data_IF_987986398189
#
_entry.id   IF_987986398189
#
_cell.length_a   1.000
_cell.length_b   1.000
_cell.length_c   1.000
_cell.angle_alpha   90.00
_cell.angle_beta   90.00
_cell.angle_gamma   90.00
#
_symmetry.space_group_name_H-M   'P 1'
#
loop_
_entity.id
_entity.type
_entity.pdbx_description
1 polymer ?
#
# COMPACT_ATOMS: atom_id res chain seq x y z
N UNK A 1 22.43 10.19 20.24
CA UNK A 1 21.15 10.08 18.98
C UNK A 1 20.42 10.63 18.57
N UNK A 2 19.26 11.45 18.10
CA UNK A 2 18.20 11.52 17.99
C UNK A 2 18.01 10.28 17.10
N UNK A 3 17.18 9.46 17.44
CA UNK A 3 16.51 8.42 16.43
C UNK A 3 15.38 8.91 15.67
N UNK A 4 16.15 8.78 14.10
CA UNK A 4 14.94 9.35 12.81
C UNK A 4 13.25 8.25 13.30
N UNK A 5 12.58 9.27 13.69
CA UNK A 5 10.98 8.58 13.85
C UNK A 5 10.90 8.37 12.70
N UNK A 6 10.05 7.40 12.40
CA UNK A 6 9.43 6.86 11.46
C UNK A 6 8.33 7.31 10.96
N UNK A 7 8.22 7.16 9.54
CA UNK A 7 6.75 7.81 9.15
C UNK A 7 6.34 6.38 8.36
N UNK A 8 4.86 6.06 8.85
CA UNK A 8 3.85 5.21 8.09
C UNK A 8 3.32 5.68 6.88
N UNK A 9 3.97 4.69 6.09
CA UNK A 9 3.65 4.79 4.46
C UNK A 9 2.16 4.49 4.44
N UNK A 10 1.59 3.20 4.91
CA UNK A 10 0.43 2.23 4.26
C UNK A 10 -0.16 2.08 5.56
N UNK A 11 -1.25 2.48 5.42
CA UNK A 11 -2.48 2.43 6.63
C UNK A 11 -3.99 2.19 6.21
N UNK A 12 -4.73 1.65 6.62
CA UNK A 12 -6.04 1.91 6.09
C UNK A 12 -6.89 2.38 7.24
N UNK A 13 -8.45 2.95 6.95
CA UNK A 13 -9.08 3.03 7.75
C UNK A 13 -10.50 2.34 7.23
N UNK A 14 -11.37 2.56 7.98
CA UNK A 14 -13.15 1.81 7.76
C UNK A 14 -13.46 2.72 6.56
N UNK A 15 -12.89 3.48 5.46
CA UNK A 15 -13.08 3.77 4.28
C UNK A 15 -13.04 3.07 3.51
N UNK A 16 -11.59 2.29 3.40
CA UNK A 16 -11.66 1.14 2.52
C UNK A 16 -12.71 -0.13 2.36
N UNK A 17 -13.18 -0.07 3.53
CA UNK A 17 -14.42 -1.02 3.28
C UNK A 17 -15.79 -0.41 2.55
N UNK A 18 -15.70 0.49 1.97
CA UNK A 18 -16.23 0.58 0.54
C UNK A 18 -16.22 -0.46 -0.55
N UNK A 19 -15.37 -1.08 -0.66
CA UNK A 19 -14.97 -2.61 -1.61
C UNK A 19 -14.92 -3.68 -0.41
N UNK A 20 -14.15 -3.74 0.56
CA UNK A 20 -13.71 -4.90 1.18
C UNK A 20 -14.13 -4.94 2.55
N UNK A 21 -14.85 -5.39 3.47
CA UNK A 21 -14.90 -5.24 4.61
C UNK A 21 -13.84 -5.82 5.49
N UNK A 22 -12.67 -5.04 5.66
CA UNK A 22 -11.50 -5.75 6.08
C UNK A 22 -10.73 -4.62 6.99
N UNK A 23 -11.11 -3.61 7.58
CA UNK A 23 -10.52 -2.59 8.44
C UNK A 23 -11.38 -1.90 9.31
N UNK A 24 -10.81 -1.71 10.78
CA UNK A 24 -11.53 -1.27 11.67
C UNK A 24 -11.21 0.33 12.30
N UNK A 25 -10.11 0.91 11.64
CA UNK A 25 -9.44 2.07 12.11
C UNK A 25 -10.43 3.01 11.74
N UNK A 26 -10.70 3.86 12.71
CA UNK A 26 -11.30 5.85 12.56
C UNK A 26 -10.26 6.51 11.97
N UNK A 27 -10.40 7.61 11.09
CA UNK A 27 -9.03 7.96 10.69
C UNK A 27 -8.45 8.89 11.79
N UNK A 28 -9.28 9.53 12.88
CA UNK A 28 -8.66 10.14 13.80
C UNK A 28 -7.98 9.47 14.87
N UNK A 29 -8.44 8.14 15.24
CA UNK A 29 -8.07 7.20 16.09
C UNK A 29 -6.71 7.01 15.61
N UNK A 30 -6.98 6.41 14.37
CA UNK A 30 -5.90 5.61 13.50
C UNK A 30 -4.23 6.95 13.52
N UNK A 31 -4.94 8.71 13.45
CA UNK A 31 -3.49 9.48 13.50
C UNK A 31 -3.61 9.14 15.10
N UNK A 32 -4.30 9.67 16.12
CA UNK A 32 -3.84 10.08 17.38
C UNK A 32 -3.19 8.66 17.76
N UNK A 33 -2.91 7.75 17.35
CA UNK A 33 -2.16 6.43 17.50
C UNK A 33 -0.81 6.37 17.42
N UNK A 34 -0.25 6.79 15.80
CA UNK A 34 0.51 7.35 15.36
C UNK A 34 1.11 8.39 16.24
N UNK A 35 0.39 9.11 16.94
CA UNK A 35 1.60 10.14 17.83
C UNK A 35 1.34 9.87 19.01
N UNK A 36 0.73 9.29 19.29
CA UNK A 36 1.27 8.17 20.90
C UNK A 36 2.20 7.22 20.73
N UNK A 37 2.59 6.65 19.33
CA UNK A 37 3.40 5.74 18.99
C UNK A 37 4.78 6.56 18.83
N UNK A 38 4.42 7.84 18.78
CA UNK A 38 5.81 8.77 18.68
C UNK A 38 6.12 8.66 17.42
N UNK A 39 5.62 8.88 16.48
CA UNK A 39 6.42 8.90 14.63
C UNK A 39 6.05 9.73 14.15
N UNK A 40 6.56 9.99 13.43
CA UNK A 40 6.90 11.61 12.51
C UNK A 40 5.74 11.90 11.65
N UNK A 41 4.87 10.45 11.27
CA UNK A 41 3.90 11.11 10.72
C UNK A 41 3.18 9.86 10.22
N UNK A 42 2.13 9.87 9.32
CA UNK A 42 1.41 8.82 8.55
C UNK A 42 1.06 8.98 7.25
N UNK A 43 0.37 8.26 6.65
CA UNK A 43 -0.16 8.59 5.43
C UNK A 43 -1.36 7.33 5.41
N UNK A 44 -2.34 7.80 4.96
CA UNK A 44 -3.55 6.93 4.91
C UNK A 44 -4.08 6.71 3.70
N UNK A 45 -3.94 5.87 3.21
CA UNK A 45 -3.90 4.69 1.89
C UNK A 45 -5.08 4.00 1.64
N UNK A 46 -6.28 4.33 1.70
CA UNK A 46 -7.41 3.68 1.54
C UNK A 46 -7.64 2.46 0.63
N UNK A 47 -8.04 1.52 0.24
CA UNK A 47 -8.46 0.99 -1.31
C UNK A 47 -8.74 1.43 -1.98
N UNK A 48 -8.45 1.83 -3.29
CA UNK A 48 -9.04 2.50 -4.06
C UNK A 48 -10.21 3.27 -4.45
N UNK A 49 -10.16 4.28 -2.60
CA UNK A 49 -11.23 5.32 -3.05
C UNK A 49 -10.13 6.32 -1.64
N UNK A 50 -10.92 7.47 -1.88
CA UNK A 50 -10.02 8.83 -0.93
C UNK A 50 -11.05 9.67 -0.47
N UNK A 51 -12.27 8.70 -0.05
CA UNK A 51 -13.51 9.35 0.78
C UNK A 51 -12.35 9.93 2.21
N UNK A 52 -11.78 9.18 3.13
CA UNK A 52 -11.71 10.05 4.18
C UNK A 52 -10.52 11.02 4.44
N UNK A 53 -10.27 11.40 2.89
CA UNK A 53 -9.48 12.53 2.81
C UNK A 53 -10.04 14.19 3.24
N UNK A 54 -11.52 13.93 2.94
CA UNK A 54 -11.82 15.32 3.66
C UNK A 54 -12.15 15.13 5.23
N UNK A 55 -12.55 14.31 6.03
CA UNK A 55 -12.11 14.34 7.27
C UNK A 55 -11.19 14.29 8.22
N UNK A 56 -9.85 13.68 7.28
CA UNK A 56 -8.16 14.10 7.26
C UNK A 56 -8.08 15.46 7.30
N UNK A 57 -8.38 15.92 6.45
CA UNK A 57 -7.82 17.21 6.25
C UNK A 57 -8.75 18.57 7.44
N UNK A 58 -9.78 18.15 7.44
CA UNK A 58 -10.33 18.87 8.87
C UNK A 58 -9.88 19.14 10.06
N UNK A 59 -9.47 17.54 10.23
CA UNK A 59 -8.71 17.15 11.62
C UNK A 59 -7.27 17.35 11.50
N UNK A 60 -6.56 18.15 10.06
CA UNK A 60 -4.91 17.94 10.53
C UNK A 60 -4.65 19.60 10.72
N UNK A 61 -5.89 20.13 11.03
CA UNK A 61 -5.87 21.76 11.16
C UNK A 61 -5.74 21.76 13.05
N UNK A 62 -6.50 20.55 13.47
CA UNK A 62 -6.78 20.34 15.03
C UNK A 62 -4.76 19.96 15.28
N UNK A 63 -4.92 18.53 14.67
CA UNK A 63 -3.06 18.40 15.05
C UNK A 63 -2.29 19.10 15.28
N UNK A 64 -2.35 20.36 13.81
CA UNK A 64 -1.23 20.72 13.59
C UNK A 64 -0.91 22.06 14.78
N UNK A 65 -1.77 21.87 15.74
CA UNK A 65 -2.05 23.48 16.70
C UNK A 65 -0.78 22.38 17.85
N UNK A 66 -1.55 20.85 17.85
CA UNK A 66 -1.30 20.61 18.85
C UNK A 66 0.33 19.71 18.82
N UNK A 67 1.02 19.02 17.98
CA UNK A 67 1.71 18.42 17.11
C UNK A 67 2.18 18.73 15.60
N UNK A 68 2.60 20.44 15.62
CA UNK A 68 3.22 21.09 14.42
C UNK A 68 4.73 19.81 13.47
N UNK A 69 4.98 19.18 14.27
CA UNK A 69 5.79 18.27 13.47
C UNK A 69 5.27 17.22 12.59
N UNK A 70 4.30 16.70 13.37
CA UNK A 70 3.61 15.59 12.62
C UNK A 70 2.97 15.71 11.53
N UNK A 71 3.61 14.96 10.59
CA UNK A 71 3.14 14.96 9.28
C UNK A 71 1.86 14.24 9.06
N UNK A 72 0.79 14.26 8.02
CA UNK A 72 -0.41 13.52 7.76
C UNK A 72 -0.07 13.04 6.14
N UNK A 73 0.15 12.18 5.21
CA UNK A 73 0.02 11.77 4.10
C UNK A 73 -1.31 11.73 3.90
N UNK A 74 -1.78 12.31 2.27
CA UNK A 74 -3.25 11.78 1.66
C UNK A 74 -2.31 10.61 0.71
N UNK A 75 -3.01 9.08 0.61
CA UNK A 75 -3.02 8.77 -0.04
C UNK A 75 -3.92 7.80 -0.66
N UNK A 76 -3.23 6.53 -1.34
CA UNK A 76 -4.15 5.43 -1.96
C UNK A 76 -3.71 4.45 -2.13
N UNK A 77 -3.93 2.95 -1.54
CA UNK A 77 -3.44 1.75 -2.19
C UNK A 77 -4.97 1.69 -3.62
N UNK A 78 -3.76 1.86 -5.01
CA UNK A 78 -4.66 1.18 -6.06
C UNK A 78 -4.33 -0.46 -6.34
N UNK A 79 -4.98 -0.03 -7.16
CA UNK A 79 -5.38 -2.11 -7.76
C UNK A 79 -4.48 -1.80 -9.41
N UNK A 80 -3.85 -1.99 -9.44
CA UNK A 80 -3.13 -1.17 -10.75
C UNK A 80 -3.06 -3.09 -11.72
N UNK A 81 -3.37 -2.92 -13.00
CA UNK A 81 -3.45 -3.79 -13.83
C UNK A 81 -2.79 -3.04 -15.23
N UNK A 82 -2.28 -3.94 -15.85
CA UNK A 82 -1.83 -3.76 -17.34
C UNK A 82 -2.96 -2.92 -18.28
N UNK A 83 -4.11 -4.35 -18.30
CA UNK A 83 -5.92 -4.02 -18.88
C UNK A 83 -6.63 -4.46 -18.02
N UNK A 84 -8.04 -4.40 -18.38
CA UNK A 84 -9.03 -4.46 -18.10
C UNK A 84 -9.98 -5.91 -18.64
N UNK A 85 -8.95 -6.64 -19.13
CA UNK A 85 -9.66 -8.25 -19.54
C UNK A 85 -10.02 -8.96 -18.28
N UNK A 86 -10.86 -9.88 -18.98
CA UNK A 86 -11.19 -11.05 -17.35
C UNK A 86 -9.85 -11.73 -17.19
N UNK A 87 -9.94 -12.15 -15.50
CA UNK A 87 -8.66 -12.77 -15.01
C UNK A 87 -6.95 -12.12 -15.13
N UNK A 88 -7.64 -11.17 -15.13
CA UNK A 88 -6.21 -10.15 -14.63
C UNK A 88 -5.97 -10.27 -13.58
N UNK A 89 -4.59 -10.22 -13.15
CA UNK A 89 -4.22 -10.22 -11.40
C UNK A 89 -4.37 -8.53 -11.26
N UNK A 90 -5.07 -8.31 -9.86
CA UNK A 90 -4.59 -7.10 -9.74
C UNK A 90 -3.39 -6.72 -8.61
N UNK A 91 -2.24 -6.16 -8.60
CA UNK A 91 -1.50 -5.63 -7.93
C UNK A 91 -1.65 -4.30 -7.39
N UNK A 92 -1.39 -4.62 -5.18
CA UNK A 92 -1.41 -3.38 -4.88
C UNK A 92 -0.35 -2.31 -5.10
N UNK A 93 -0.84 -1.29 -4.85
CA UNK A 93 0.21 -0.35 -5.04
C UNK A 93 -0.24 0.85 -4.61
N UNK A 94 0.89 1.59 -3.82
CA UNK A 94 0.47 2.79 -2.72
C UNK A 94 0.61 3.87 -3.63
N UNK A 95 0.23 4.79 -3.17
CA UNK A 95 0.34 6.12 -4.00
C UNK A 95 -0.11 7.67 -2.84
N UNK A 96 0.97 8.32 -2.82
CA UNK A 96 1.17 9.02 -1.81
C UNK A 96 1.07 10.75 -2.67
N UNK A 97 0.43 11.46 -1.74
CA UNK A 97 0.66 12.81 -2.40
C UNK A 97 1.92 13.89 -1.89
N UNK A 98 2.48 14.18 -2.58
CA UNK A 98 3.78 14.92 -1.76
C UNK A 98 3.03 16.33 -2.09
N UNK A 99 1.77 17.01 -2.43
CA UNK A 99 1.71 18.43 -2.30
C UNK A 99 0.23 18.47 -3.14
N UNK A 100 -0.24 19.65 -3.05
CA UNK A 100 -1.64 20.07 -4.09
C UNK A 100 -2.11 19.46 -5.07
N UNK A 101 -1.13 19.45 -5.89
CA UNK A 101 -0.61 18.60 -7.46
C UNK A 101 -0.84 17.45 -7.76
N UNK A 102 -0.31 16.74 -6.14
CA UNK A 102 -0.12 15.36 -6.02
C UNK A 102 -1.41 14.81 -5.76
N UNK A 103 -2.20 15.87 -4.60
CA UNK A 103 -3.56 15.34 -4.29
C UNK A 103 -4.90 15.49 -5.67
N UNK A 104 -4.49 16.06 -6.61
CA UNK A 104 -5.09 16.17 -7.64
C UNK A 104 -4.76 14.97 -8.06
N UNK A 105 -3.67 14.44 -8.88
CA UNK A 105 -3.20 13.58 -9.61
C UNK A 105 -4.29 12.31 -9.21
N UNK A 106 -4.19 11.94 -7.64
CA UNK A 106 -5.08 11.27 -6.80
C UNK A 106 -6.21 11.01 -7.48
N UNK A 107 -7.03 12.13 -7.24
CA UNK A 107 -8.16 12.20 -7.38
C UNK A 107 -8.78 12.33 -8.71
N UNK A 108 -7.98 12.64 -9.93
CA UNK A 108 -8.07 12.40 -10.81
C UNK A 108 -8.35 10.86 -11.40
N UNK A 109 -6.98 9.87 -10.55
CA UNK A 109 -6.98 8.80 -11.48
C UNK A 109 -7.70 7.67 -10.50
N UNK A 110 -8.37 8.26 -9.49
CA UNK A 110 -9.62 7.56 -8.78
C UNK A 110 -10.45 7.41 -9.40
N UNK A 111 -10.66 9.14 -9.91
CA UNK A 111 -12.22 9.05 -10.60
C UNK A 111 -11.72 8.29 -12.09
N UNK A 112 -11.11 7.89 -12.75
CA UNK A 112 -10.87 6.92 -13.84
C UNK A 112 -10.88 6.13 -13.77
N UNK A 113 -10.44 5.12 -12.56
CA UNK A 113 -10.63 3.92 -12.11
C UNK A 113 -12.45 3.57 -11.43
N UNK A 114 -12.51 4.66 -10.79
CA UNK A 114 -14.00 4.56 -10.80
C UNK A 114 -15.16 4.57 -11.85
N UNK A 115 -15.37 5.37 -12.79
CA UNK A 115 -15.83 5.87 -14.23
C UNK A 115 -15.56 4.32 -14.45
N UNK A 116 -14.55 3.57 -14.70
CA UNK A 116 -14.27 2.10 -15.21
C UNK A 116 -14.45 1.02 -14.41
N UNK A 117 -15.05 0.95 -13.46
CA UNK A 117 -15.34 0.09 -12.34
C UNK A 117 -16.25 -1.03 -13.02
N UNK A 118 -16.25 -2.40 -12.55
CA UNK A 118 -17.28 -3.37 -13.26
C UNK A 118 -17.07 -4.59 -12.35
N UNK A 119 -18.37 -5.40 -12.20
CA UNK A 119 -18.90 -5.94 -11.30
C UNK A 119 -17.90 -7.52 -11.73
N UNK A 120 -17.67 -8.30 -10.79
CA UNK A 120 -16.37 -9.67 -11.09
C UNK A 120 -16.90 -9.99 -10.03
N UNK A 121 -17.51 -11.60 -10.16
CA UNK A 121 -17.90 -12.66 -8.63
C UNK A 121 -18.33 -11.89 -7.67
N UNK A 122 -19.37 -11.44 -8.08
CA UNK A 122 -20.14 -10.61 -6.79
C UNK A 122 -19.32 -9.11 -5.69
N UNK A 123 -17.80 -8.67 -6.91
CA UNK A 123 -17.42 -7.79 -6.46
C UNK A 123 -17.19 -6.67 -7.17
N UNK A 124 -17.51 -5.12 -7.20
CA UNK A 124 -17.24 -4.14 -8.04
C UNK A 124 -15.31 -4.39 -7.83
N UNK A 125 -14.86 -3.96 -9.16
CA UNK A 125 -13.49 -3.98 -9.49
C UNK A 125 -13.46 -2.68 -10.08
N UNK A 126 -12.44 -2.02 -9.37
CA UNK A 126 -12.17 -0.57 -9.68
C UNK A 126 -10.70 -0.41 -10.24
N UNK A 127 -10.29 -1.31 -11.27
CA UNK A 127 -8.94 -1.26 -11.61
C UNK A 127 -8.16 -0.33 -11.81
N UNK A 128 -7.21 0.72 -11.63
CA UNK A 128 -6.08 1.43 -11.88
C UNK A 128 -5.40 0.67 -13.61
N UNK A 129 -5.10 1.53 -14.81
CA UNK A 129 -4.44 1.11 -16.13
C UNK A 129 -3.07 1.73 -15.52
N UNK A 130 -1.80 0.78 -15.54
CA UNK A 130 -0.61 1.07 -15.81
C UNK A 130 -0.43 2.48 -16.60
N UNK A 131 -1.08 2.28 -17.92
CA UNK A 131 -0.98 3.66 -18.29
C UNK A 131 -1.60 4.46 -18.23
N UNK A 132 -2.79 4.49 -17.48
CA UNK A 132 -3.58 6.04 -16.15
C UNK A 132 -2.70 6.46 -15.51
N UNK A 133 -2.09 5.91 -15.04
CA UNK A 133 -0.77 6.20 -14.10
C UNK A 133 0.09 6.91 -14.80
N UNK A 134 0.76 6.66 -16.02
CA UNK A 134 1.66 7.15 -16.46
C UNK A 134 0.84 8.35 -17.33
N UNK A 135 -0.26 8.61 -17.62
CA UNK A 135 -0.51 9.58 -17.84
C UNK A 135 -0.86 10.84 -17.02
N UNK A 136 -0.68 10.39 -15.84
CA UNK A 136 -1.45 11.22 -14.04
C UNK A 136 0.34 11.50 -14.00
N UNK A 137 1.56 11.07 -14.11
CA UNK A 137 2.62 11.75 -13.61
C UNK A 137 3.14 11.96 -15.38
N UNK A 138 2.73 12.00 -15.92
CA UNK A 138 3.24 13.20 -16.90
C UNK A 138 2.84 14.48 -17.17
N UNK A 139 1.12 14.37 -16.55
CA UNK A 139 0.46 15.62 -16.21
C UNK A 139 0.82 16.05 -14.71
N UNK A 140 1.23 15.61 -13.60
CA UNK A 140 1.37 16.22 -12.22
C UNK A 140 2.77 15.54 -11.79
N UNK A 141 4.34 16.36 -12.73
CA UNK A 141 5.51 15.69 -12.34
C UNK A 141 5.88 15.94 -11.08
N UNK A 142 6.56 14.91 -10.39
CA UNK A 142 7.30 14.84 -9.14
C UNK A 142 6.16 15.34 -8.23
N UNK A 143 5.18 15.08 -8.43
CA UNK A 143 3.58 15.22 -7.61
C UNK A 143 3.22 13.97 -6.23
N UNK A 144 3.56 13.07 -6.76
CA UNK A 144 3.23 11.92 -6.31
C UNK A 144 4.39 10.91 -5.77
N UNK A 145 4.73 10.42 -4.82
CA UNK A 145 5.43 9.27 -4.22
C UNK A 145 4.73 7.92 -4.18
N UNK A 146 5.40 6.89 -4.77
CA UNK A 146 5.24 5.41 -5.02
C UNK A 146 5.70 3.73 -4.16
N UNK A 147 5.11 3.19 -3.70
CA UNK A 147 5.58 2.05 -2.99
C UNK A 147 4.72 0.74 -3.41
N UNK A 148 5.83 -0.53 -3.71
CA UNK A 148 5.54 -1.67 -4.01
C UNK A 148 4.67 -1.93 -3.64
N UNK A 149 3.85 -1.64 -2.39
CA UNK A 149 2.98 -2.14 -1.02
C UNK A 149 3.54 -3.50 -0.57
N UNK A 150 2.11 -3.86 0.14
CA UNK A 150 2.03 -5.39 0.58
C UNK A 150 2.63 -6.52 0.07
N UNK A 151 2.31 -7.87 0.13
CA UNK A 151 2.29 -9.38 -0.67
C UNK A 151 1.67 -9.03 -1.65
N UNK A 152 0.28 -8.30 -1.68
CA UNK A 152 -0.20 -7.64 -2.69
C UNK A 152 0.27 -7.32 -3.96
N UNK A 153 1.61 -6.53 -3.97
CA UNK A 153 1.66 -5.81 -4.50
C UNK A 153 2.92 -6.57 -6.02
N UNK A 154 2.92 -6.12 -7.09
CA UNK A 154 3.50 -6.78 -7.89
C UNK A 154 5.04 -6.90 -7.92
N UNK A 155 6.26 -6.63 -7.28
CA UNK A 155 7.19 -6.78 -6.85
C UNK A 155 7.05 -8.11 -5.68
N UNK A 156 6.74 -8.21 -4.89
CA UNK A 156 6.14 -9.26 -4.16
C UNK A 156 5.90 -10.54 -4.43
N UNK A 157 4.87 -10.45 -5.45
CA UNK A 157 4.02 -11.65 -5.93
C UNK A 157 5.09 -12.20 -6.72
N UNK A 158 5.94 -11.27 -7.42
CA UNK A 158 7.00 -12.07 -8.72
C UNK A 158 8.16 -12.39 -7.84
N UNK A 159 8.38 -11.96 -6.71
CA UNK A 159 9.50 -12.06 -6.06
C UNK A 159 9.44 -13.58 -5.58
N UNK A 160 7.76 -13.82 -4.99
CA UNK A 160 7.78 -15.08 -4.62
C UNK A 160 7.57 -16.27 -5.12
N UNK A 161 7.26 -15.87 -6.45
CA UNK A 161 7.49 -17.01 -8.09
C UNK A 161 8.88 -17.33 -8.10
N UNK A 162 9.75 -16.52 -8.47
CA UNK A 162 11.15 -16.11 -8.50
C UNK A 162 11.32 -17.37 -7.41
N UNK A 163 11.36 -17.13 -5.80
CA UNK A 163 11.96 -18.27 -5.12
C UNK A 163 11.16 -19.54 -5.01
N UNK A 164 9.94 -19.45 -4.99
CA UNK A 164 9.48 -20.82 -6.08
C UNK A 164 10.16 -21.59 -6.76
N UNK A 165 10.44 -21.07 -8.05
CA UNK A 165 10.98 -21.52 -8.73
C UNK A 165 12.24 -21.79 -8.74
N UNK A 166 12.76 -21.23 -8.19
CA UNK A 166 14.26 -21.97 -7.86
C UNK A 166 14.42 -22.63 -6.82
N UNK A 167 13.23 -23.11 -6.16
CA UNK A 167 13.18 -24.12 -5.52
C UNK A 167 12.58 -25.66 -5.69
N UNK A 168 12.37 -24.90 -6.82
CA UNK A 168 12.01 -26.30 -7.71
C UNK A 168 12.39 -26.60 -8.48
N UNK A 169 13.68 -25.87 -9.57
CA UNK A 169 14.25 -26.21 -10.34
C UNK A 169 14.08 -25.60 -11.54
N UNK A 170 12.49 -24.57 -11.99
CA UNK A 170 11.78 -24.45 -12.45
C UNK A 170 12.96 -22.94 -13.20
N UNK A 171 13.83 -23.28 -14.04
CA UNK A 171 14.35 -22.24 -14.98
C UNK A 171 13.62 -21.70 -15.39
N UNK A 172 12.92 -22.20 -16.29
CA UNK A 172 12.12 -21.05 -17.08
C UNK A 172 10.71 -20.01 -16.50
N UNK A 173 10.20 -20.38 -14.97
CA UNK A 173 9.40 -20.03 -14.48
C UNK A 173 10.67 -18.71 -13.03
N UNK A 174 11.55 -19.40 -13.13
CA UNK A 174 12.49 -18.25 -12.59
C UNK A 174 13.27 -17.47 -13.34
N UNK A 175 13.23 -17.59 -14.76
CA UNK A 175 13.95 -16.18 -15.70
C UNK A 175 12.51 -15.52 -15.93
N UNK A 176 11.49 -15.88 -16.03
CA UNK A 176 9.97 -15.28 -16.16
C UNK A 176 9.65 -14.40 -14.83
N UNK A 177 9.95 -14.86 -13.87
CA UNK A 177 9.99 -13.94 -12.59
C UNK A 177 10.93 -12.90 -12.19
N UNK A 178 11.94 -13.26 -12.75
CA UNK A 178 13.28 -12.32 -12.91
C UNK A 178 12.67 -11.68 -14.16
N UNK A 179 12.84 -11.40 -15.04
CA UNK A 179 12.38 -10.48 -16.42
C UNK A 179 10.99 -9.20 -15.51
N UNK A 180 10.12 -10.27 -15.28
CA UNK A 180 8.47 -9.18 -14.46
C UNK A 180 9.29 -8.42 -13.45
N UNK A 181 9.94 -9.21 -12.12
CA UNK A 181 10.73 -7.67 -11.39
C UNK A 181 11.72 -6.43 -11.95
N UNK A 182 12.42 -7.31 -13.43
CA UNK A 182 13.31 -5.88 -13.66
C UNK A 182 12.48 -5.01 -14.73
N UNK A 183 11.21 -5.63 -15.70
CA UNK A 183 10.72 -4.77 -15.90
C UNK A 183 9.74 -3.64 -15.22
N UNK A 184 9.23 -4.46 -14.13
CA UNK A 184 8.30 -3.72 -13.39
C UNK A 184 9.13 -2.35 -12.37
N UNK A 185 10.03 -2.60 -12.24
CA UNK A 185 11.02 -2.13 -11.15
C UNK A 185 11.72 -1.18 -12.45
N UNK A 186 11.91 -1.23 -13.83
CA UNK A 186 12.70 -0.03 -14.57
C UNK A 186 11.48 1.11 -14.97
N UNK A 187 10.47 0.29 -15.12
CA UNK A 187 9.08 1.21 -15.33
C UNK A 187 8.79 1.66 -14.29
N UNK A 188 8.71 1.60 -12.96
CA UNK A 188 8.43 2.63 -11.68
C UNK A 188 9.57 3.68 -11.85
N UNK A 189 10.90 3.20 -11.99
CA UNK A 189 12.11 4.44 -11.66
C UNK A 189 11.71 5.37 -12.56
N UNK A 190 11.27 5.05 -14.15
CA UNK A 190 11.16 6.30 -15.55
C UNK A 190 9.52 6.79 -15.11
N UNK A 191 8.76 6.10 -14.31
CA UNK A 191 7.65 7.11 -14.75
C UNK A 191 7.76 8.04 -13.04
N UNK A 192 8.32 7.50 -12.17
CA UNK A 192 8.21 8.46 -10.95
C UNK A 192 9.10 9.40 -10.62
N UNK A 193 10.40 9.06 -11.83
CA UNK A 193 11.94 9.49 -11.32
C UNK A 193 12.46 9.20 -9.88
N UNK A 194 13.90 10.14 -9.78
CA UNK A 194 14.34 9.72 -8.60
C UNK A 194 14.21 10.09 -7.73
N UNK A 195 14.28 9.20 -6.16
CA UNK A 195 13.59 9.33 -5.01
C UNK A 195 11.82 9.62 -5.01
N UNK A 196 11.65 9.11 -5.81
CA UNK A 196 10.15 9.40 -5.65
C UNK A 196 8.79 7.84 -5.70
N UNK A 197 10.29 6.95 -5.58
CA UNK A 197 9.39 5.90 -5.87
C UNK A 197 10.65 4.62 -4.65
N UNK A 198 9.14 3.74 -3.89
CA UNK A 198 10.26 2.66 -3.28
C UNK A 198 9.99 1.93 -3.06
N UNK A 199 11.09 0.86 -2.25
CA UNK A 199 10.47 -0.66 -2.20
C UNK A 199 10.35 -0.76 -0.89
N UNK A 200 8.76 -1.18 -0.44
CA UNK A 200 8.35 -1.42 0.99
C UNK A 200 8.40 -2.81 1.19
N UNK A 201 8.52 -2.84 2.86
CA UNK A 201 8.61 -3.84 3.26
C UNK A 201 7.68 -3.55 4.54
N UNK A 202 7.13 -5.22 4.45
CA UNK A 202 5.95 -5.03 5.86
C UNK A 202 6.85 -5.84 7.16
N UNK A 203 6.26 -5.56 8.28
CA UNK A 203 7.27 -6.26 9.49
C UNK A 203 6.38 -7.44 10.04
N UNK A 204 5.59 -8.15 9.00
CA UNK A 204 5.05 -9.36 9.51
C UNK A 204 5.72 -10.36 9.25
N UNK A 205 5.77 -11.56 10.01
CA UNK A 205 6.19 -12.73 10.63
C UNK A 205 5.25 -14.03 9.62
N UNK A 206 4.97 -13.44 8.83
CA UNK A 206 4.10 -15.04 7.71
C UNK A 206 5.05 -15.58 6.98
N UNK A 207 5.38 -16.50 6.34
CA UNK A 207 6.49 -16.95 5.78
C UNK A 207 6.80 -16.27 4.38
N UNK A 208 5.81 -16.11 4.01
CA UNK A 208 5.74 -15.12 3.00
C UNK A 208 6.64 -13.82 2.34
N UNK A 209 6.00 -13.09 3.86
CA UNK A 209 6.79 -11.91 3.80
C UNK A 209 8.27 -12.12 4.19
N UNK A 210 8.54 -12.95 5.00
CA UNK A 210 9.97 -12.94 5.15
C UNK A 210 10.76 -13.11 4.55
N UNK A 211 9.99 -14.21 3.57
CA UNK A 211 11.19 -14.92 2.34
C UNK A 211 11.00 -13.51 1.33
N UNK A 212 10.40 -12.94 0.98
CA UNK A 212 10.33 -11.87 0.07
C UNK A 212 11.00 -10.40 0.86
N UNK A 213 11.10 -10.08 2.60
CA UNK A 213 12.19 -8.94 3.02
C UNK A 213 13.18 -9.48 3.10
N UNK A 214 13.52 -10.88 2.83
CA UNK A 214 15.16 -11.42 2.67
C UNK A 214 15.28 -11.11 1.61
N UNK A 215 15.21 -11.03 0.59
CA UNK A 215 15.31 -10.56 -0.90
C UNK A 215 15.19 -9.07 -1.42
N UNK A 216 14.72 -7.91 -0.71
CA UNK A 216 14.43 -6.43 -1.26
C UNK A 216 15.73 -6.39 -0.65
N UNK A 217 16.19 -6.33 0.16
CA UNK A 217 17.51 -5.26 -0.02
C UNK A 217 18.69 -5.81 -0.95
N UNK A 218 19.38 -7.00 -1.50
CA UNK A 218 19.83 -7.14 -2.86
C UNK A 218 19.08 -6.47 -3.99
N UNK A 219 17.81 -6.50 -4.39
CA UNK A 219 16.95 -6.08 -4.94
C UNK A 219 16.99 -4.24 -4.74
N UNK A 220 16.81 -3.76 -3.76
CA UNK A 220 16.83 -2.22 -3.89
C UNK A 220 18.43 -1.86 -3.79
N UNK A 221 19.24 -2.59 -3.48
CA UNK A 221 20.94 -2.17 -3.90
C UNK A 221 21.17 -2.51 -5.36
N UNK A 222 20.41 -3.55 -6.16
CA UNK A 222 20.50 -3.71 -7.78
C UNK A 222 20.26 -2.73 -8.54
N UNK A 223 18.78 -1.97 -8.10
CA UNK A 223 18.05 -0.60 -8.83
C UNK A 223 18.43 0.32 -8.46
N UNK A 224 19.39 0.62 -7.72
CA UNK A 224 19.51 1.78 -6.69
C UNK A 224 18.58 2.11 -5.91
N UNK A 225 17.77 1.83 -5.43
CA UNK A 225 16.14 2.21 -4.60
C UNK A 225 16.11 2.07 -3.50
N UNK A 226 15.61 3.05 -2.55
CA UNK A 226 15.49 3.05 -1.02
C UNK A 226 14.19 2.63 -0.40
N UNK A 227 14.18 1.69 0.48
CA UNK A 227 13.19 0.84 1.32
C UNK A 227 12.56 2.20 1.95
N UNK A 228 11.17 1.10 2.55
CA UNK A 228 10.29 2.06 3.07
C UNK A 228 9.62 0.89 4.20
N UNK A 229 9.38 1.15 5.34
CA UNK A 229 8.58 0.08 6.17
C UNK A 229 6.93 0.84 5.66
N UNK A 230 6.06 -0.45 5.65
CA UNK A 230 4.62 0.01 5.65
C UNK A 230 4.18 -0.91 6.86
N UNK A 231 3.42 -0.92 7.55
CA UNK A 231 2.96 -1.64 8.52
C UNK A 231 1.50 -2.57 7.82
N UNK A 232 0.64 -1.79 6.67
CA UNK A 232 -0.43 -2.26 6.29
C UNK A 232 -1.41 -2.49 7.09
N UNK A 233 -1.68 -1.34 8.16
CA UNK A 233 -2.30 -1.27 9.33
C UNK A 233 -4.01 -1.15 9.24
N UNK A 234 -4.70 -2.49 9.30
CA UNK A 234 -5.95 -2.34 9.78
C UNK A 234 -6.49 -2.72 11.12
N UNK A 235 -5.69 -2.42 11.89
CA UNK A 235 -6.35 -2.12 13.44
C UNK A 235 -5.30 -1.23 14.05
N UNK A 236 -5.06 -1.02 15.08
CA UNK A 236 -4.76 -0.13 15.83
C UNK A 236 -3.84 -0.65 17.07
N UNK A 237 -3.86 -1.80 17.44
CA UNK A 237 -3.30 -2.21 18.92
C UNK A 237 -3.58 -3.83 18.31
N UNK A 238 -2.22 -4.61 19.21
CA UNK A 238 -2.37 -6.25 18.98
C UNK A 238 -3.68 -6.93 19.25
N UNK A 239 -4.04 -6.05 20.61
CA UNK A 239 -5.86 -6.65 21.20
C UNK A 239 -6.52 -6.36 20.58
N UNK A 240 -6.83 -5.60 19.28
CA UNK A 240 -7.69 -5.72 18.25
C UNK A 240 -8.25 -6.14 17.21
N UNK A 241 -7.25 -7.30 17.23
CA UNK A 241 -7.08 -8.44 16.55
C UNK A 241 -8.71 -9.17 16.16
N UNK A 242 -8.84 -9.36 17.71
CA UNK A 242 -9.93 -10.18 18.04
C UNK A 242 -11.18 -9.62 17.20
N UNK A 243 -11.52 -8.36 17.50
CA UNK A 243 -12.51 -7.77 16.66
C UNK A 243 -12.57 -7.61 15.17
N UNK A 244 -11.52 -7.22 14.56
CA UNK A 244 -10.96 -7.29 13.17
C UNK A 244 -11.42 -8.79 12.61
N UNK A 245 -10.75 -9.58 13.45
CA UNK A 245 -11.48 -10.78 12.74
C UNK A 245 -12.70 -11.37 12.98
N UNK A 246 -13.25 -10.87 14.07
CA UNK A 246 -14.75 -11.10 13.95
C UNK A 246 -15.43 -10.26 12.85
N UNK A 247 -14.88 -8.75 12.47
CA UNK A 247 -15.59 -8.19 11.22
C UNK A 247 -15.43 -8.84 10.22
N UNK A 248 -13.95 -9.34 9.84
CA UNK A 248 -13.71 -10.10 8.40
C UNK A 248 -15.18 -11.15 8.42
N UNK A 249 -14.96 -11.86 9.56
CA UNK A 249 -15.84 -13.40 9.55
C UNK A 249 -17.52 -12.41 9.32
N UNK A 250 -18.44 -11.95 9.70
CA UNK A 250 -19.51 -11.14 9.71
C UNK A 250 -19.91 -11.41 7.96
N UNK A 251 -19.36 -11.08 7.27
CA UNK A 251 -19.77 -10.81 5.50
C UNK A 251 -19.78 -12.34 4.89
N UNK A 252 -19.00 -13.35 5.54
CA UNK A 252 -18.96 -14.41 4.30
C UNK A 252 -18.93 -15.96 5.09
N UNK A 253 -19.29 -16.06 5.79
CA UNK A 253 -18.97 -17.04 7.05
C UNK A 253 -17.42 -17.26 7.53
N UNK A 254 -17.28 -18.24 7.95
CA UNK A 254 -16.00 -18.60 8.80
C UNK A 254 -14.95 -18.40 7.91
N UNK A 255 -14.19 -17.66 7.70
CA UNK A 255 -12.98 -17.52 7.31
C UNK A 255 -11.57 -17.51 8.14
N UNK A 256 -10.96 -19.01 8.41
CA UNK A 256 -9.39 -18.93 8.85
C UNK A 256 -8.85 -17.87 8.46
N UNK A 257 -8.59 -16.83 9.37
CA UNK A 257 -8.20 -15.60 8.82
C UNK A 257 -7.21 -15.45 10.23
N UNK A 258 -6.33 -16.29 10.33
CA UNK A 258 -5.65 -16.46 11.31
C UNK A 258 -4.05 -15.74 11.05
N UNK A 259 -3.46 -16.10 9.95
CA UNK A 259 -2.22 -15.83 10.15
C UNK A 259 -2.05 -14.46 8.84
N UNK A 260 -2.91 -14.50 8.09
CA UNK A 260 -2.76 -13.64 7.14
C UNK A 260 -3.18 -11.80 7.93
N UNK A 261 -3.74 -11.75 8.72
CA UNK A 261 -3.74 -10.36 9.23
C UNK A 261 -2.65 -10.23 11.08
N UNK A 262 -2.38 -11.38 11.01
CA UNK A 262 -1.30 -11.17 12.63
C UNK A 262 -0.69 -10.05 13.10
N UNK A 263 -0.03 -8.99 12.06
CA UNK A 263 0.70 -8.64 11.73
C UNK A 263 0.16 -6.86 11.19
N UNK A 264 -0.61 -6.53 10.78
CA UNK A 264 -2.01 -5.96 9.99
C UNK A 264 -2.13 -4.75 11.02
N UNK A 265 -1.41 -4.49 12.27
CA UNK A 265 -1.62 -3.00 13.15
C UNK A 265 -0.10 -2.20 13.44
N UNK A 266 -0.58 -0.90 13.74
CA UNK A 266 0.24 -0.09 13.74
C UNK A 266 0.61 0.09 14.40
N UNK A 267 2.45 -0.42 14.38
CA UNK A 267 3.74 -0.65 15.04
C UNK A 267 4.37 0.72 15.25
N UNK A 268 4.73 0.95 16.67
CA UNK A 268 5.65 2.11 16.87
C UNK A 268 7.29 2.25 16.38
N UNK A 269 8.31 2.69 16.87
CA UNK A 269 9.19 3.42 15.91
C UNK A 269 10.51 1.98 16.74
N UNK A 270 9.83 0.96 17.31
CA UNK A 270 11.03 -0.33 18.29
C UNK A 270 11.07 -1.41 17.11
#
# INVERSE_FOLDING_TARGET
>A
MKMNKRFEVHSHTHYSNLRLLDCINRPKDLINRAIELGLAGIAITDHECLSSHPEINFYQSEVQKEHPDFKIGLGNEIYLVNNRENGQRYYHFILIAKNKEGHRALRELSSRAWMNSYWDRGLERVPTLKSDLEEILKKYPNSLIGTTACLGGELSVNTLALITAETTGDENGAAVAHNNIVEFLLWCKEIFGEGNFFIECAPATSKEQVLVNKRFPAIAKAFDLKMVIGSDAHYLKKEDRYVHKAYLNSKFGEREVDDFYEFAYLLDNE
#
